data_IF_512379129523
#
_entry.id   IF_512379129523
#
_cell.length_a   1.000
_cell.length_b   1.000
_cell.length_c   1.000
_cell.angle_alpha   90.00
_cell.angle_beta   90.00
_cell.angle_gamma   90.00
#
_symmetry.space_group_name_H-M   'P 1'
#
loop_
_entity.id
_entity.type
_entity.pdbx_description
1 polymer ?
#
# COMPACT_ATOMS: atom_id res chain seq x y z
N UNK A 1 -20.18 32.17 3.12
CA UNK A 1 -18.98 31.91 3.43
C UNK A 1 -18.40 31.05 4.36
N UNK A 2 -18.36 30.19 3.69
CA UNK A 2 -18.16 28.64 4.44
C UNK A 2 -17.53 27.72 3.65
N UNK A 3 -16.48 28.35 2.80
CA UNK A 3 -15.81 27.33 2.52
C UNK A 3 -14.66 26.48 3.21
N UNK A 4 -15.10 26.82 4.27
CA UNK A 4 -14.08 25.71 5.48
C UNK A 4 -14.69 25.05 6.39
N UNK A 5 -15.66 24.13 5.95
CA UNK A 5 -16.34 23.60 6.86
C UNK A 5 -15.39 22.02 6.78
N UNK A 6 -15.59 21.75 8.11
CA UNK A 6 -15.11 19.77 8.06
C UNK A 6 -15.45 19.13 7.20
N UNK A 7 -16.31 19.05 6.56
CA UNK A 7 -16.94 18.29 5.77
C UNK A 7 -16.56 18.85 4.42
N UNK A 8 -16.18 19.61 4.06
CA UNK A 8 -15.10 20.35 2.66
C UNK A 8 -14.16 19.60 2.59
N UNK A 9 -13.40 19.92 3.65
CA UNK A 9 -11.93 18.93 4.06
C UNK A 9 -11.72 17.66 3.90
N UNK A 10 -12.88 17.10 4.68
CA UNK A 10 -12.86 15.40 4.53
C UNK A 10 -13.19 15.08 3.01
N UNK A 11 -13.84 16.08 2.28
CA UNK A 11 -14.38 15.91 0.85
C UNK A 11 -13.05 16.17 0.07
N UNK A 12 -12.46 17.10 -0.05
CA UNK A 12 -11.29 17.25 -0.46
C UNK A 12 -10.36 16.63 -0.22
N UNK A 13 -10.32 16.12 0.80
CA UNK A 13 -9.18 14.94 0.87
C UNK A 13 -9.53 13.21 -0.11
N UNK A 14 -10.49 12.76 0.17
CA UNK A 14 -11.40 12.39 -0.40
C UNK A 14 -11.42 12.05 -2.05
N UNK A 15 -11.19 13.09 -2.65
CA UNK A 15 -11.24 13.72 -4.06
C UNK A 15 -9.94 13.40 -4.55
N UNK A 16 -8.77 13.18 -3.51
CA UNK A 16 -7.10 13.45 -3.72
C UNK A 16 -7.08 11.36 -3.42
N UNK A 17 -7.82 10.85 -3.43
CA UNK A 17 -7.98 9.58 -3.21
C UNK A 17 -7.37 8.94 -4.57
N UNK A 18 -6.35 8.53 -4.64
CA UNK A 18 -6.19 7.41 -5.69
C UNK A 18 -6.43 5.74 -5.47
N UNK A 19 -7.13 5.81 -4.51
CA UNK A 19 -7.20 4.33 -4.84
C UNK A 19 -8.50 3.95 -5.79
N UNK A 20 -8.64 3.30 -6.51
CA UNK A 20 -9.04 2.30 -7.30
C UNK A 20 -9.67 1.06 -6.82
N UNK A 21 -9.89 1.15 -5.47
CA UNK A 21 -9.78 -0.22 -4.77
C UNK A 21 -11.47 -0.05 -4.07
N UNK A 22 -12.34 -1.26 -4.35
CA UNK A 22 -13.17 -1.88 -3.42
C UNK A 22 -12.76 -2.08 -2.04
N UNK A 23 -13.42 -2.09 -1.18
CA UNK A 23 -13.50 -2.55 0.27
C UNK A 23 -13.84 -4.50 0.29
N UNK A 24 -12.79 -4.65 0.49
CA UNK A 24 -13.41 -6.56 0.72
C UNK A 24 -12.18 -7.25 -0.65
N UNK A 25 -11.96 -6.36 -1.21
CA UNK A 25 -11.17 -7.44 -2.38
C UNK A 25 -9.62 -7.42 -2.05
N UNK A 26 -9.41 -8.29 -1.31
CA UNK A 26 -8.18 -9.38 -0.66
C UNK A 26 -7.65 -10.20 -1.74
N UNK A 27 -7.76 -10.02 -2.73
CA UNK A 27 -7.03 -10.69 -3.87
C UNK A 27 -5.45 -10.51 -4.01
N UNK A 28 -5.46 -11.58 -4.25
CA UNK A 28 -3.86 -12.09 -4.69
C UNK A 28 -2.78 -11.04 -5.71
N UNK A 29 -3.60 -10.06 -6.52
CA UNK A 29 -3.49 -9.30 -7.20
C UNK A 29 -2.52 -7.93 -6.76
N UNK A 30 -2.38 -7.70 -5.91
CA UNK A 30 -1.35 -6.78 -5.12
C UNK A 30 -0.21 -7.76 -5.14
N UNK A 31 -0.42 -8.71 -4.63
CA UNK A 31 0.98 -9.70 -4.43
C UNK A 31 1.79 -9.97 -5.62
N UNK A 32 1.52 -10.22 -6.64
CA UNK A 32 1.32 -10.69 -7.91
C UNK A 32 2.15 -9.79 -8.34
N UNK A 33 2.43 -8.36 -8.02
CA UNK A 33 3.21 -7.07 -8.88
C UNK A 33 3.94 -6.63 -7.93
N UNK A 34 4.18 -7.57 -6.50
CA UNK A 34 5.39 -6.64 -5.76
C UNK A 34 6.52 -6.35 -5.93
N UNK A 35 7.15 -7.75 -6.28
CA UNK A 35 8.54 -7.99 -6.90
C UNK A 35 9.57 -6.61 -6.59
N UNK A 36 8.92 -5.37 -7.54
CA UNK A 36 10.01 -4.19 -8.02
C UNK A 36 10.16 -3.68 -6.72
N UNK A 37 9.54 -3.36 -5.69
CA UNK A 37 9.80 -2.49 -4.52
C UNK A 37 10.66 -3.14 -3.45
N UNK A 38 10.84 -4.65 -2.92
CA UNK A 38 11.67 -5.00 -2.06
C UNK A 38 12.68 -5.44 -2.91
N UNK A 39 13.20 -5.19 -3.82
CA UNK A 39 14.16 -5.21 -5.00
C UNK A 39 14.65 -4.11 -5.02
N UNK A 40 14.10 -2.72 -4.90
CA UNK A 40 14.75 -1.74 -4.86
C UNK A 40 14.95 -1.34 -3.37
N UNK A 41 14.24 -1.41 -2.74
CA UNK A 41 14.72 -1.12 -1.23
C UNK A 41 15.24 -2.19 -0.30
N UNK A 42 15.91 -2.90 -1.07
CA UNK A 42 16.41 -3.98 -0.11
C UNK A 42 17.67 -3.94 0.68
N UNK A 43 18.66 -2.43 0.31
CA UNK A 43 19.33 -2.29 1.77
C UNK A 43 18.56 -1.45 2.34
N UNK A 44 17.34 -1.08 2.67
CA UNK A 44 16.25 -0.57 3.67
C UNK A 44 15.40 -1.45 4.00
N UNK A 45 15.40 -2.35 4.93
CA UNK A 45 14.47 -3.59 4.97
C UNK A 45 12.66 -2.43 5.37
N UNK A 46 13.05 -1.41 6.39
CA UNK A 46 11.70 -0.42 6.47
C UNK A 46 10.99 -0.46 5.40
N UNK A 47 11.45 0.78 4.94
CA UNK A 47 11.16 1.21 3.44
C UNK A 47 10.91 -0.09 2.18
N UNK A 48 11.37 -0.93 2.15
CA UNK A 48 10.51 -2.41 1.36
C UNK A 48 9.37 -2.62 2.26
N UNK A 49 9.39 -2.56 3.44
CA UNK A 49 8.14 -3.40 4.15
C UNK A 49 7.09 -2.13 3.90
N UNK A 50 7.14 -1.00 4.28
CA UNK A 50 6.52 0.40 4.46
C UNK A 50 5.87 0.67 2.74
N UNK A 51 6.58 0.58 1.69
CA UNK A 51 6.27 1.18 0.39
C UNK A 51 5.82 0.02 -0.01
N UNK A 52 5.99 -1.57 0.42
CA UNK A 52 5.30 -2.52 -0.10
C UNK A 52 3.53 -2.78 0.58
N UNK A 53 3.08 -2.29 1.60
CA UNK A 53 2.78 -1.93 2.03
C UNK A 53 1.20 -1.14 1.57
N UNK A 54 2.01 0.17 1.39
CA UNK A 54 1.88 1.39 0.69
C UNK A 54 1.03 1.40 -1.15
N UNK A 55 2.04 0.62 -1.64
CA UNK A 55 1.32 0.08 -3.42
C UNK A 55 -0.05 -0.70 -3.44
N UNK A 56 -0.28 -1.47 -1.91
CA UNK A 56 -1.53 -2.43 -2.04
C UNK A 56 -2.54 -2.08 -2.13
N UNK A 57 -2.33 -0.55 -1.02
CA UNK A 57 -3.90 -0.42 -0.41
C UNK A 57 -4.73 0.57 -1.55
N UNK A 58 -3.75 1.33 -2.83
CA UNK A 58 -4.22 1.98 -3.64
C UNK A 58 -4.58 0.95 -4.77
N UNK A 59 -5.04 -0.33 -4.92
CA UNK A 59 -5.41 -1.12 -5.98
C UNK A 59 -6.33 -2.23 -5.24
N UNK A 60 -6.04 -2.72 -4.02
CA UNK A 60 -6.87 -3.74 -2.92
C UNK A 60 -6.95 -2.69 -1.72
N UNK A 61 -8.04 -2.10 -1.59
CA UNK A 61 -8.12 -1.35 -0.11
C UNK A 61 -9.05 -2.06 1.20
N UNK A 62 -8.11 -3.43 1.15
CA UNK A 62 -7.89 -4.12 2.61
C UNK A 62 -7.47 -4.60 3.12
N UNK A 63 -6.89 -4.34 4.38
CA UNK A 63 -5.77 -4.06 5.27
C UNK A 63 -5.16 -5.91 5.38
N UNK A 64 -5.75 -6.62 5.17
CA UNK A 64 -5.17 -8.27 4.84
C UNK A 64 -4.00 -7.97 3.33
N UNK A 65 -4.63 -7.45 2.38
CA UNK A 65 -3.27 -7.38 1.43
C UNK A 65 -2.70 -6.32 1.86
N UNK A 66 -2.62 -5.22 2.23
CA UNK A 66 -1.71 -4.68 2.79
C UNK A 66 -0.72 -5.43 3.48
N UNK A 67 -1.04 -5.73 4.80
CA UNK A 67 -0.42 -6.82 5.75
C UNK A 67 0.13 -8.03 5.13
N UNK A 68 -0.07 -8.87 4.25
CA UNK A 68 0.08 -9.65 2.86
C UNK A 68 1.44 -9.00 2.33
N UNK A 69 1.46 -8.08 1.64
CA UNK A 69 2.36 -7.41 1.20
C UNK A 69 3.64 -7.15 1.52
N UNK A 70 3.37 -6.50 2.78
CA UNK A 70 4.48 -6.28 3.91
C UNK A 70 5.33 -7.42 4.24
N UNK A 71 4.38 -8.75 4.50
CA UNK A 71 5.09 -9.95 4.93
C UNK A 71 6.03 -10.38 4.04
N UNK A 72 5.27 -10.36 2.80
CA UNK A 72 6.07 -11.53 1.63
C UNK A 72 6.98 -9.83 1.22
N UNK A 73 7.35 -8.57 1.55
CA UNK A 73 8.37 -8.23 1.00
C UNK A 73 9.22 -8.60 2.17
N UNK A 74 8.93 -8.58 3.40
CA UNK A 74 10.13 -8.66 4.42
C UNK A 74 11.02 -10.00 3.96
N UNK A 75 10.02 -11.00 3.35
CA UNK A 75 10.78 -12.67 2.88
C UNK A 75 11.77 -12.05 2.39
N UNK A 76 11.15 -11.26 0.61
CA UNK A 76 12.15 -11.25 -0.07
C UNK A 76 13.56 -10.45 0.13
N UNK A 77 13.30 -9.62 0.56
CA UNK A 77 14.34 -9.12 1.26
C UNK A 77 15.03 -9.59 1.90
N UNK A 78 14.66 -10.60 3.72
CA UNK A 78 15.52 -11.48 3.82
C UNK A 78 15.98 -12.39 3.35
N UNK A 79 15.59 -12.55 2.08
CA UNK A 79 16.32 -13.90 1.10
C UNK A 79 17.37 -13.51 0.04
N UNK A 80 17.50 -12.06 0.15
CA UNK A 80 18.48 -11.23 -0.74
C UNK A 80 19.65 -11.06 0.34
N UNK A 81 19.14 -10.61 1.40
CA UNK A 81 20.44 -10.29 2.51
C UNK A 81 20.82 -11.11 3.25
N UNK A 82 20.43 -12.72 2.44
CA UNK A 82 21.12 -13.92 3.38
C UNK A 82 20.43 -14.30 4.84
#
# INVERSE_FOLDING_TARGET
MDSLSAENLERFADEQSTSCSREGVAGNGALMRLAPIPLFFYHSPYHAVLNAGESAILTHGDDRARDACRYYAALIVGALQG
#
